data_IF_502484965679
#
_entry.id   IF_502484965679
#
_cell.length_a   1.000
_cell.length_b   1.000
_cell.length_c   1.000
_cell.angle_alpha   90.00
_cell.angle_beta   90.00
_cell.angle_gamma   90.00
#
_symmetry.space_group_name_H-M   'P 1'
#
loop_
_entity.id
_entity.type
_entity.pdbx_description
1 polymer ?
#
# COMPACT_ATOMS: atom_id res chain seq x y z
N UNK A 1 13.03 14.23 -0.06
CA UNK A 1 12.35 13.67 0.83
C UNK A 1 11.81 11.77 0.31
N UNK A 2 11.92 10.89 1.43
CA UNK A 2 11.39 9.80 0.95
C UNK A 2 9.90 10.43 1.16
N UNK A 3 8.54 9.75 0.72
CA UNK A 3 7.51 10.01 0.64
C UNK A 3 7.16 9.17 1.88
N UNK A 4 6.01 9.40 2.29
CA UNK A 4 5.36 8.76 3.49
C UNK A 4 3.77 7.94 2.71
N UNK A 5 3.35 7.15 3.22
CA UNK A 5 1.87 7.12 2.86
C UNK A 5 1.42 5.72 3.74
N UNK A 6 0.05 5.95 3.94
CA UNK A 6 -0.78 4.82 4.99
C UNK A 6 -1.33 3.94 3.76
N UNK A 7 -1.52 2.54 4.60
CA UNK A 7 -2.68 2.24 3.72
C UNK A 7 -3.59 0.76 5.00
N UNK A 8 -4.42 0.66 4.70
CA UNK A 8 -5.46 -0.04 5.45
C UNK A 8 -5.56 -1.63 4.92
N UNK A 9 -5.20 -2.26 5.79
CA UNK A 9 -5.12 -3.41 5.67
C UNK A 9 -5.71 -4.83 6.64
N UNK A 10 -6.72 -5.71 6.31
CA UNK A 10 -6.98 -6.77 7.36
C UNK A 10 -6.04 -7.37 7.62
N UNK A 11 -5.54 -8.27 6.74
CA UNK A 11 -3.92 -8.95 7.25
C UNK A 11 -3.08 -8.80 6.47
N UNK A 12 -1.93 -9.50 7.07
CA UNK A 12 -0.72 -9.15 6.06
C UNK A 12 -0.57 -9.86 4.71
N UNK A 13 -1.13 -11.02 5.17
CA UNK A 13 -1.32 -12.16 4.03
C UNK A 13 -1.79 -11.57 3.04
N UNK A 14 -2.60 -10.78 2.78
CA UNK A 14 -3.36 -9.80 1.70
C UNK A 14 -1.82 -8.86 1.08
N UNK A 15 -0.84 -8.44 1.56
CA UNK A 15 -0.03 -8.00 1.04
C UNK A 15 1.44 -9.22 0.38
N UNK A 16 1.37 -9.16 -0.57
CA UNK A 16 2.52 -9.79 -1.56
C UNK A 16 3.69 -9.38 -1.33
N UNK A 17 5.01 -9.91 -0.59
CA UNK A 17 6.26 -9.43 -0.45
C UNK A 17 6.78 -9.08 -1.22
N UNK A 18 7.52 -8.37 -1.77
CA UNK A 18 8.56 -8.52 -3.38
C UNK A 18 7.89 -8.78 -4.52
N UNK A 19 6.05 -8.17 -4.48
CA UNK A 19 5.21 -8.57 -5.88
C UNK A 19 4.94 -7.42 -6.07
N UNK A 20 4.53 -7.18 -7.32
CA UNK A 20 2.97 -5.89 -7.74
C UNK A 20 2.04 -6.50 -7.36
N UNK A 21 1.63 -5.52 -6.36
CA UNK A 21 0.35 -5.32 -6.04
C UNK A 21 -0.67 -3.97 -6.06
N UNK A 22 -1.88 -3.84 -6.76
CA UNK A 22 -2.87 -3.01 -6.38
C UNK A 22 -2.69 -2.78 -5.28
N UNK A 23 -2.99 -1.21 -4.39
CA UNK A 23 -3.32 -1.13 -3.19
C UNK A 23 -3.72 0.37 -3.73
N UNK A 24 -5.02 0.95 -2.20
CA UNK A 24 -5.24 2.28 -1.91
C UNK A 24 -4.12 2.55 -0.86
N UNK A 25 -3.48 3.63 -1.36
CA UNK A 25 -2.79 4.76 -0.31
C UNK A 25 -3.27 5.90 -0.47
N UNK A 26 -2.78 6.36 1.03
CA UNK A 26 -3.03 7.52 1.55
C UNK A 26 -1.89 7.82 1.67
N UNK A 27 -1.16 9.08 0.62
CA UNK A 27 -0.68 9.85 1.22
C UNK A 27 -0.35 11.02 2.04
N UNK A 28 0.54 10.97 3.12
CA UNK A 28 1.03 11.48 4.40
C UNK A 28 1.05 13.21 3.98
N UNK A 29 1.61 13.42 2.70
CA UNK A 29 2.06 14.94 2.78
C UNK A 29 1.07 15.82 2.84
N UNK A 30 -0.20 14.82 2.17
CA UNK A 30 -1.25 16.01 1.22
C UNK A 30 -2.62 15.17 1.48
N UNK A 31 -2.53 13.92 2.47
CA UNK A 31 -3.70 13.52 2.56
C UNK A 31 -4.86 12.59 1.49
N UNK A 32 -4.01 12.83 0.50
CA UNK A 32 -4.95 12.31 -0.81
C UNK A 32 -5.02 10.25 -1.10
N UNK A 33 -6.16 10.15 -0.89
CA UNK A 33 -5.96 8.60 -1.56
C UNK A 33 -5.68 8.79 -3.15
N UNK A 34 -4.74 7.53 -3.41
CA UNK A 34 -4.63 7.09 -4.61
C UNK A 34 -4.49 5.49 -4.75
N UNK A 35 -4.78 5.26 -6.11
CA UNK A 35 -4.57 3.88 -6.05
C UNK A 35 -3.28 3.63 -6.68
N UNK A 36 -2.40 2.67 -6.23
CA UNK A 36 -1.23 2.46 -7.12
C UNK A 36 -0.48 1.15 -7.22
N UNK A 37 -0.42 0.88 -8.37
CA UNK A 37 0.48 -0.14 -8.58
C UNK A 37 1.87 -0.01 -8.04
N UNK A 38 2.22 -1.30 -6.83
CA UNK A 38 3.89 -0.68 -6.02
C UNK A 38 4.15 -2.26 -5.73
N UNK A 39 5.29 -2.39 -5.46
CA UNK A 39 6.21 -3.51 -4.35
C UNK A 39 6.32 -2.67 -3.40
N UNK A 40 5.68 -4.14 -2.28
CA UNK A 40 5.69 -3.72 -1.15
C UNK A 40 6.84 -4.73 -0.24
N UNK A 41 7.27 -4.18 0.60
CA UNK A 41 8.22 -5.37 1.31
C UNK A 41 8.41 -5.03 2.93
N UNK A 42 8.33 -5.85 3.84
CA UNK A 42 8.59 -5.82 5.25
C UNK A 42 10.32 -5.03 5.41
N UNK A 43 10.89 -5.38 4.73
CA UNK A 43 12.76 -5.09 4.33
C UNK A 43 13.07 -4.07 3.45
N UNK A 44 13.67 -3.17 3.21
CA UNK A 44 14.58 -2.49 2.34
C UNK A 44 14.59 -1.15 2.63
N UNK A 45 16.08 -0.56 2.19
CA UNK A 45 16.51 0.41 2.65
C UNK A 45 16.12 1.79 1.89
N UNK A 46 15.88 1.46 0.51
CA UNK A 46 15.59 2.36 -0.22
C UNK A 46 14.39 3.45 -0.91
N UNK A 47 13.36 3.22 -0.39
CA UNK A 47 12.26 3.08 -0.95
C UNK A 47 11.54 3.69 0.19
N UNK A 48 10.23 4.78 -0.20
CA UNK A 48 9.64 5.11 0.34
C UNK A 48 8.67 4.38 1.54
N UNK A 49 7.94 5.05 2.83
CA UNK A 49 7.74 4.45 3.90
C UNK A 49 5.95 4.29 3.42
N UNK A 50 5.62 2.83 3.88
CA UNK A 50 4.47 2.48 4.12
C UNK A 50 3.98 2.33 5.36
N UNK A 51 3.14 2.98 6.04
CA UNK A 51 2.72 2.68 7.32
C UNK A 51 0.99 1.81 7.58
N UNK A 52 1.08 0.75 7.80
CA UNK A 52 0.01 -0.31 7.51
C UNK A 52 -0.69 -0.47 9.13
N UNK A 53 -2.01 -0.02 8.54
CA UNK A 53 -3.02 0.35 9.69
C UNK A 53 -4.32 -1.03 9.41
N UNK A 54 -4.29 -1.53 10.36
CA UNK A 54 -5.64 -2.59 10.78
C UNK A 54 -6.66 -2.00 10.99
N UNK A 55 -7.81 -2.91 10.43
CA UNK A 55 -9.41 -2.64 10.62
C UNK A 55 -9.97 -2.17 11.33
N UNK A 56 -8.94 -2.49 12.75
CA UNK A 56 -9.37 -1.53 14.33
C UNK A 56 -8.22 -0.42 14.72
N UNK A 57 -7.88 0.11 13.89
CA UNK A 57 -7.08 1.45 13.78
C UNK A 57 -5.69 1.23 14.33
N UNK A 58 -5.38 -0.26 14.79
CA UNK A 58 -3.70 -0.25 15.58
C UNK A 58 -3.18 0.20 14.08
N UNK A 59 -2.28 0.90 14.31
CA UNK A 59 -0.65 1.13 13.80
C UNK A 59 0.37 0.16 13.90
N UNK A 60 0.89 -0.46 12.99
CA UNK A 60 2.38 -1.47 12.97
C UNK A 60 3.38 -0.59 13.47
N UNK A 61 3.74 -1.07 14.47
CA UNK A 61 5.11 -0.95 15.36
C UNK A 61 6.17 -0.19 14.12
N UNK A 62 6.40 -1.42 12.92
CA UNK A 62 7.11 -0.78 11.72
C UNK A 62 7.00 -0.84 10.48
N UNK A 63 7.20 0.48 9.98
CA UNK A 63 6.77 0.38 8.62
C UNK A 63 7.07 -0.24 7.83
N UNK A 64 6.41 -0.65 6.33
CA UNK A 64 7.03 -1.41 5.78
C UNK A 64 7.30 -0.34 4.45
N UNK A 65 8.27 -1.25 3.25
CA UNK A 65 8.66 -0.08 2.09
C UNK A 65 7.58 -0.08 1.16
N UNK A 66 7.53 0.90 0.51
CA UNK A 66 6.50 0.96 -0.68
C UNK A 66 7.47 1.42 -2.18
N UNK A 67 7.41 0.69 -3.01
CA UNK A 67 8.13 1.54 -4.44
C UNK A 67 6.86 1.62 -5.46
N UNK A 68 6.63 2.84 -5.40
CA UNK A 68 5.42 2.94 -6.25
C UNK A 68 6.06 2.89 -7.70
N UNK A 69 4.88 1.70 -8.31
CA UNK A 69 5.48 1.99 -10.25
C UNK A 69 4.64 2.85 -11.12
N UNK A 70 3.40 2.83 -11.07
CA UNK A 70 2.48 3.79 -11.77
C UNK A 70 1.28 3.99 -10.64
N UNK A 71 0.87 5.29 -10.90
CA UNK A 71 -0.98 5.84 -10.28
C UNK A 71 -1.69 5.14 -10.93
N UNK A 72 -2.69 4.68 -10.46
CA UNK A 72 -3.96 4.47 -11.58
C UNK A 72 -5.29 4.98 -10.85
N UNK A 73 -6.09 4.63 -11.98
CA UNK A 73 -7.46 5.27 -11.71
C UNK A 73 -7.97 4.67 -10.70
N UNK A 74 -8.78 4.82 -9.80
CA UNK A 74 -9.53 5.12 -8.78
C UNK A 74 -10.15 3.45 -8.79
N UNK A 75 -11.05 3.77 -9.97
CA UNK A 75 -11.75 2.20 -10.33
C UNK A 75 -10.77 0.62 -10.20
N UNK A 76 -9.23 1.04 -11.02
CA UNK A 76 -8.23 -0.06 -11.21
C UNK A 76 -8.45 -1.24 -9.59
N UNK A 77 -8.80 -0.34 -8.61
CA UNK A 77 -8.77 -1.14 -7.07
C UNK A 77 -9.92 -2.33 -7.01
N UNK A 78 -11.35 -2.04 -7.89
CA UNK A 78 -12.00 -3.04 -8.04
C UNK A 78 -12.06 -3.85 -8.71
N UNK A 79 -11.43 -3.80 -9.86
CA UNK A 79 -10.80 -5.05 -11.19
C UNK A 79 -10.49 -6.28 -10.70
N UNK A 80 -9.20 -6.08 -9.68
CA UNK A 80 -8.66 -7.65 -9.32
C UNK A 80 -9.77 -8.40 -8.34
N UNK A 81 -10.55 -7.47 -7.64
CA UNK A 81 -11.48 -8.67 -6.96
C UNK A 81 -12.85 -9.23 -7.60
N UNK A 82 -12.95 -8.99 -8.94
CA UNK A 82 -13.88 -10.01 -9.74
C UNK A 82 -13.08 -11.26 -10.76
N UNK A 83 -11.71 -11.18 -10.35
CA UNK A 83 -10.93 -12.78 -11.41
C UNK A 83 -11.29 -13.39 -10.16
N UNK A 84 -11.89 -13.72 -8.68
CA UNK A 84 -12.04 -14.62 -7.98
C UNK A 84 -13.42 -15.40 -7.63
N UNK A 85 -13.99 -15.18 -8.34
CA UNK A 85 -15.32 -16.17 -8.54
C UNK A 85 -15.38 -17.44 -9.37
#
# INVERSE_FOLDING_TARGET
>A
MAKQYDTFVDDLATLPEGKEVVLAVRNLDDFKTIAVKAVVSSTGEEDDLLWLRFSRGRLRDKPWRIKVIEELPFEALFIESSVLQ
#
